data_IF_669903827974
#
_entry.id   IF_669903827974
#
_cell.length_a   1.000
_cell.length_b   1.000
_cell.length_c   1.000
_cell.angle_alpha   90.00
_cell.angle_beta   90.00
_cell.angle_gamma   90.00
#
_symmetry.space_group_name_H-M   'P 1'
#
loop_
_entity.id
_entity.type
_entity.pdbx_description
1 polymer ?
#
# COMPACT_ATOMS: atom_id res chain seq x y z
N UNK A 1 2.78 18.90 -5.44
CA UNK A 1 1.52 17.82 -5.58
C UNK A 1 0.90 17.16 -4.76
N UNK A 2 0.00 17.63 -4.67
CA UNK A 2 -0.70 16.46 -3.34
C UNK A 2 -0.69 15.01 -3.85
N UNK A 3 -0.81 14.17 -3.59
CA UNK A 3 -1.16 12.66 -3.50
C UNK A 3 -1.60 11.74 -2.82
N UNK A 4 -2.60 11.20 -3.26
CA UNK A 4 -3.12 10.05 -2.38
C UNK A 4 -3.06 8.53 -2.98
N UNK A 5 -2.54 7.83 -2.14
CA UNK A 5 -1.82 6.59 -2.78
C UNK A 5 -2.71 5.62 -2.29
N UNK A 6 -3.17 5.24 -2.61
CA UNK A 6 -4.03 3.79 -1.77
C UNK A 6 -3.45 2.64 -1.89
N UNK A 7 -3.08 1.42 -1.00
CA UNK A 7 -2.75 0.45 -1.50
C UNK A 7 -3.20 -0.81 -0.49
N UNK A 8 -3.47 -2.17 -0.88
CA UNK A 8 -3.75 -3.12 0.15
C UNK A 8 -2.63 -4.36 0.36
N UNK A 9 -2.20 -4.29 1.48
CA UNK A 9 -1.44 -5.71 2.25
C UNK A 9 -2.00 -6.97 1.72
N UNK A 10 -1.66 -7.42 1.21
CA UNK A 10 -2.03 -9.07 0.93
C UNK A 10 -1.34 -9.81 1.55
N UNK A 11 -2.06 -11.16 2.22
CA UNK A 11 -1.41 -11.94 3.44
C UNK A 11 0.18 -12.10 3.03
N UNK A 12 1.07 -12.14 1.72
CA UNK A 12 2.15 -12.38 1.36
C UNK A 12 2.57 -10.97 0.74
N UNK A 13 4.03 -10.63 0.93
CA UNK A 13 4.93 -9.67 1.07
C UNK A 13 5.36 -9.97 -0.67
N UNK A 14 4.96 -9.09 -1.82
CA UNK A 14 4.89 -9.22 -3.03
C UNK A 14 5.92 -8.14 -4.16
N UNK A 15 5.97 -8.34 -5.39
CA UNK A 15 6.31 -7.35 -6.05
C UNK A 15 5.42 -6.04 -6.04
N UNK A 16 4.34 -5.62 -5.63
CA UNK A 16 3.18 -4.71 -5.72
C UNK A 16 3.69 -4.02 -4.38
N UNK A 17 4.42 -4.28 -3.24
CA UNK A 17 4.08 -3.50 -2.09
C UNK A 17 5.69 -3.53 -2.44
N UNK A 18 6.66 -3.90 -2.95
CA UNK A 18 8.10 -3.40 -3.36
C UNK A 18 8.12 -2.18 -4.53
N UNK A 19 6.85 -2.27 -5.15
CA UNK A 19 6.99 -1.07 -5.72
C UNK A 19 6.49 0.23 -5.27
N UNK A 20 5.31 -0.27 -4.08
CA UNK A 20 4.39 0.52 -3.77
C UNK A 20 5.41 1.77 -2.54
N UNK A 21 6.22 1.11 -1.84
CA UNK A 21 7.52 1.42 -1.15
C UNK A 21 8.06 2.28 -1.82
N UNK A 22 8.67 2.00 -3.14
CA UNK A 22 9.61 2.34 -3.74
C UNK A 22 9.38 3.97 -4.55
N UNK A 23 8.07 3.62 -5.19
CA UNK A 23 6.87 4.85 -5.77
C UNK A 23 6.80 5.94 -4.97
N UNK A 24 6.42 5.36 -3.50
CA UNK A 24 6.30 6.24 -2.49
C UNK A 24 7.28 7.39 -2.23
N UNK A 25 8.37 6.71 -2.04
CA UNK A 25 9.94 7.06 -1.54
C UNK A 25 10.50 7.61 -2.76
N UNK A 26 10.51 7.35 -3.57
CA UNK A 26 10.89 8.66 -5.03
C UNK A 26 9.67 9.69 -5.28
N UNK A 27 8.46 9.48 -4.84
CA UNK A 27 7.84 10.62 -5.09
C UNK A 27 8.02 11.99 -3.58
N UNK A 28 7.84 11.79 -2.43
CA UNK A 28 8.45 11.92 -1.37
C UNK A 28 9.57 12.92 -1.43
N UNK A 29 10.68 11.94 -2.25
CA UNK A 29 12.45 12.75 -2.48
C UNK A 29 12.50 13.95 -3.77
N UNK A 30 11.22 13.67 -4.67
CA UNK A 30 10.62 14.22 -5.52
C UNK A 30 10.01 16.18 -4.57
N UNK A 31 9.90 15.90 -3.52
CA UNK A 31 9.17 17.00 -2.66
C UNK A 31 7.45 17.48 -2.70
N UNK A 32 6.85 16.17 -3.59
CA UNK A 32 5.54 15.45 -3.59
C UNK A 32 5.12 15.33 -1.97
N UNK A 33 3.47 15.73 -1.49
CA UNK A 33 3.25 15.48 -0.91
C UNK A 33 2.34 14.65 -0.89
N UNK A 34 3.13 13.00 -0.04
CA UNK A 34 2.12 11.64 -0.61
C UNK A 34 1.32 11.36 0.69
N UNK A 35 -0.03 10.95 0.87
CA UNK A 35 -0.47 10.54 1.77
C UNK A 35 -0.83 9.46 1.56
N UNK A 36 -0.85 8.31 2.15
CA UNK A 36 -0.60 6.70 2.28
C UNK A 36 -2.23 6.68 2.79
N UNK A 37 -3.00 5.68 2.16
CA UNK A 37 -4.50 4.66 2.44
C UNK A 37 -4.02 3.59 2.19
N UNK A 38 -3.48 2.97 3.48
CA UNK A 38 -3.69 1.11 3.44
C UNK A 38 -4.46 0.42 4.47
N UNK A 39 -5.15 -0.65 3.76
CA UNK A 39 -5.66 -1.60 4.31
C UNK A 39 -4.85 -2.97 4.52
N UNK A 40 -4.82 -3.95 5.16
CA UNK A 40 -3.94 -4.67 5.74
C UNK A 40 -5.25 -6.49 5.68
N UNK A 41 -4.89 -7.12 4.17
CA UNK A 41 -5.70 -8.37 4.31
C UNK A 41 -4.95 -9.44 5.49
N UNK A 42 -3.93 -9.67 5.96
CA UNK A 42 -3.08 -10.47 6.37
C UNK A 42 -4.03 -11.04 7.47
N UNK A 43 -5.09 -10.96 8.44
CA UNK A 43 -5.97 -11.45 9.19
C UNK A 43 -6.84 -12.03 8.32
N UNK A 44 -7.19 -11.68 6.86
CA UNK A 44 -8.82 -12.81 6.64
C UNK A 44 -7.57 -13.85 5.91
N UNK A 45 -7.65 -15.13 6.96
CA UNK A 45 -7.51 -16.13 6.40
C UNK A 45 -8.14 -17.39 5.40
N UNK A 46 -9.56 -16.80 5.68
CA UNK A 46 -11.01 -17.62 4.79
C UNK A 46 -11.51 -16.83 4.53
N UNK A 47 -12.61 -17.31 3.86
CA UNK A 47 -13.88 -16.41 3.11
C UNK A 47 -14.57 -15.86 4.24
N UNK A 48 -14.32 -16.64 5.55
CA UNK A 48 -15.60 -16.08 6.11
C UNK A 48 -15.18 -14.75 6.93
N UNK A 49 -13.77 -14.77 7.37
CA UNK A 49 -13.41 -13.70 7.50
C UNK A 49 -13.53 -12.10 7.20
N UNK A 50 -14.15 -12.69 5.82
CA UNK A 50 -14.67 -11.29 4.90
C UNK A 50 -15.98 -10.62 5.05
N UNK A 51 -16.34 -11.27 5.29
CA UNK A 51 -17.97 -10.93 5.55
C UNK A 51 -18.34 -10.03 7.27
#
# INVERSE_FOLDING_TARGET
MKILFIHNYYQYYGGEETYFHSLTKLLQQKGHEVITYTKDSKDIKTFWDKI
#
